data_IF_721886459126
#
_entry.id   IF_721886459126
#
_cell.length_a   1.000
_cell.length_b   1.000
_cell.length_c   1.000
_cell.angle_alpha   90.00
_cell.angle_beta   90.00
_cell.angle_gamma   90.00
#
_symmetry.space_group_name_H-M   'P 1'
#
loop_
_entity.id
_entity.type
_entity.pdbx_description
1 polymer ?
#
# COMPACT_ATOMS: atom_id res chain seq x y z
N UNK A 1 20.12 36.20 -8.19
CA UNK A 1 20.79 36.13 -9.49
C UNK A 1 21.68 35.38 -9.61
N UNK A 2 21.66 34.65 -10.85
CA UNK A 2 22.73 33.79 -11.39
C UNK A 2 24.06 34.61 -11.14
N UNK A 3 25.45 33.75 -10.69
CA UNK A 3 26.22 35.03 -11.23
C UNK A 3 27.16 34.00 -12.58
N UNK A 4 27.46 35.03 -12.95
CA UNK A 4 28.27 35.43 -14.51
C UNK A 4 29.21 33.85 -14.74
N UNK A 5 29.22 33.17 -16.10
CA UNK A 5 30.33 32.07 -16.45
C UNK A 5 30.94 32.53 -16.13
N UNK A 6 32.63 31.47 -16.41
CA UNK A 6 33.94 31.72 -16.05
C UNK A 6 34.38 32.08 -17.08
N UNK A 7 33.77 31.65 -18.18
CA UNK A 7 34.20 32.27 -19.73
C UNK A 7 33.94 33.85 -19.87
N UNK A 8 32.99 34.27 -19.34
CA UNK A 8 32.76 35.75 -19.43
C UNK A 8 33.48 36.24 -18.07
N UNK A 9 33.78 35.88 -17.43
CA UNK A 9 34.72 36.10 -16.32
C UNK A 9 36.29 36.24 -17.01
N UNK A 10 36.88 35.40 -17.74
CA UNK A 10 37.83 35.28 -18.11
C UNK A 10 37.82 36.45 -19.25
N UNK A 11 37.16 36.74 -20.24
CA UNK A 11 37.04 37.62 -21.29
C UNK A 11 36.92 39.13 -20.09
N UNK A 12 36.57 39.82 -19.47
CA UNK A 12 36.59 40.45 -19.08
C UNK A 12 38.59 41.06 -18.33
N UNK A 13 38.76 39.66 -17.71
CA UNK A 13 40.21 40.08 -17.41
C UNK A 13 41.00 40.30 -18.45
N UNK A 14 40.65 39.34 -19.56
CA UNK A 14 42.08 39.39 -21.13
C UNK A 14 41.71 40.88 -21.32
N UNK A 15 40.42 41.18 -21.41
CA UNK A 15 40.08 43.08 -22.01
C UNK A 15 40.65 43.83 -21.08
N UNK A 16 41.04 43.50 -20.26
CA UNK A 16 42.11 44.53 -18.60
C UNK A 16 43.57 44.46 -18.85
N UNK A 17 44.41 43.06 -18.86
CA UNK A 17 45.49 43.17 -19.03
C UNK A 17 46.17 43.17 -20.43
N UNK A 18 44.89 42.56 -21.36
CA UNK A 18 45.72 42.32 -22.39
C UNK A 18 45.64 43.17 -23.76
N UNK A 19 44.40 44.53 -23.35
CA UNK A 19 43.62 45.10 -24.18
C UNK A 19 43.94 46.73 -23.24
N UNK A 20 44.47 46.44 -21.93
CA UNK A 20 44.63 47.66 -20.95
C UNK A 20 43.18 48.49 -20.96
N UNK A 21 42.40 47.94 -20.70
CA UNK A 21 41.08 48.61 -20.66
C UNK A 21 40.57 49.09 -19.09
N UNK A 22 40.23 50.12 -19.17
CA UNK A 22 39.84 50.41 -17.75
C UNK A 22 38.46 49.98 -16.88
N UNK A 23 38.64 50.18 -15.84
CA UNK A 23 37.40 49.11 -15.34
C UNK A 23 36.11 49.98 -15.72
N UNK A 24 35.62 51.11 -15.75
CA UNK A 24 34.76 51.99 -16.30
C UNK A 24 34.35 51.45 -17.80
N UNK A 25 35.18 51.52 -18.95
CA UNK A 25 35.09 50.82 -19.94
C UNK A 25 35.06 49.50 -20.16
N UNK A 26 35.33 48.36 -19.15
CA UNK A 26 34.80 47.48 -19.19
C UNK A 26 33.61 47.40 -18.66
N UNK A 27 33.45 48.03 -17.51
CA UNK A 27 32.09 47.69 -17.61
C UNK A 27 30.82 48.47 -18.36
N UNK A 28 31.22 49.20 -19.01
CA UNK A 28 30.41 49.66 -20.28
C UNK A 28 30.36 48.86 -21.19
N UNK A 29 31.27 48.20 -21.44
CA UNK A 29 31.56 47.01 -23.30
C UNK A 29 31.12 46.23 -22.80
N UNK A 30 30.85 45.41 -21.06
CA UNK A 30 31.07 44.03 -21.22
C UNK A 30 29.07 44.43 -20.40
N UNK A 31 28.52 45.74 -20.42
CA UNK A 31 27.10 46.04 -19.82
C UNK A 31 27.19 45.49 -17.85
N UNK A 32 28.11 45.38 -17.39
CA UNK A 32 28.26 44.93 -15.84
C UNK A 32 28.32 46.20 -14.91
N UNK A 33 27.71 46.17 -13.82
CA UNK A 33 28.31 46.94 -12.85
C UNK A 33 29.48 47.05 -12.54
N UNK A 34 30.18 47.87 -12.62
CA UNK A 34 31.65 48.46 -11.81
C UNK A 34 32.00 47.94 -10.97
N UNK A 35 31.07 47.61 -10.38
CA UNK A 35 31.39 47.06 -9.04
C UNK A 35 31.78 45.54 -9.12
N UNK A 36 31.43 44.97 -9.63
CA UNK A 36 31.51 43.74 -10.38
C UNK A 36 32.54 43.22 -10.55
N UNK A 37 33.38 44.00 -11.54
CA UNK A 37 34.58 44.55 -12.50
C UNK A 37 35.56 44.62 -11.27
N UNK A 38 35.71 45.59 -10.45
CA UNK A 38 36.16 46.09 -9.36
C UNK A 38 36.50 44.77 -8.17
N UNK A 39 35.50 43.85 -8.07
CA UNK A 39 35.55 42.94 -7.23
C UNK A 39 36.35 41.58 -7.91
N UNK A 40 35.82 41.69 -9.49
CA UNK A 40 36.63 40.28 -9.59
C UNK A 40 38.16 40.89 -9.96
N UNK A 41 38.21 41.79 -10.13
CA UNK A 41 39.87 42.04 -10.63
C UNK A 41 40.58 41.97 -8.99
N UNK A 42 40.09 42.63 -7.94
CA UNK A 42 40.25 42.27 -6.44
C UNK A 42 40.79 41.22 -6.12
N UNK A 43 39.80 40.06 -6.38
CA UNK A 43 40.01 38.59 -6.31
C UNK A 43 40.66 38.05 -6.71
N UNK A 44 41.16 37.60 -8.16
CA UNK A 44 42.11 37.79 -8.96
C UNK A 44 43.56 37.92 -8.43
N UNK A 45 43.61 39.24 -8.05
CA UNK A 45 44.49 39.52 -7.24
C UNK A 45 45.15 39.00 -5.81
N UNK A 46 43.94 38.51 -5.20
CA UNK A 46 44.45 38.21 -3.86
C UNK A 46 43.90 37.37 -3.64
N UNK A 47 43.61 36.02 -4.65
CA UNK A 47 43.22 34.53 -4.14
C UNK A 47 43.68 34.11 -5.42
N UNK A 48 44.21 34.56 -7.11
CA UNK A 48 44.77 33.89 -7.72
C UNK A 48 43.31 33.44 -8.61
N UNK A 49 42.14 32.94 -7.88
CA UNK A 49 40.75 32.21 -8.43
C UNK A 49 39.81 33.62 -9.11
N UNK A 50 39.50 32.82 -10.44
CA UNK A 50 38.04 33.75 -10.69
C UNK A 50 36.41 33.15 -10.94
N UNK A 51 36.92 31.75 -10.19
CA UNK A 51 35.33 31.41 -10.65
C UNK A 51 33.97 32.03 -9.68
N UNK A 52 32.51 31.53 -9.59
CA UNK A 52 31.52 32.04 -8.81
C UNK A 52 32.10 31.95 -7.46
N UNK A 53 32.24 32.29 -6.27
CA UNK A 53 31.63 31.63 -5.26
C UNK A 53 30.88 31.05 -4.77
N UNK A 54 30.67 29.55 -4.33
CA UNK A 54 29.87 29.01 -4.26
C UNK A 54 29.04 29.90 -3.44
N UNK A 55 26.87 29.39 -3.66
CA UNK A 55 26.20 30.08 -2.99
C UNK A 55 26.44 29.86 -1.32
N UNK A 56 26.20 31.31 -0.49
CA UNK A 56 26.43 31.33 1.06
C UNK A 56 24.94 30.51 1.23
N UNK A 57 25.52 29.56 2.22
CA UNK A 57 24.68 28.70 2.84
C UNK A 57 23.36 29.47 3.37
N UNK A 58 21.66 28.45 3.26
CA UNK A 58 21.39 29.53 3.66
C UNK A 58 21.37 29.32 5.25
N UNK A 59 20.12 30.12 5.93
CA UNK A 59 20.38 29.74 7.11
C UNK A 59 20.53 28.23 7.62
N UNK A 60 21.13 28.45 9.01
CA UNK A 60 21.64 27.54 9.49
C UNK A 60 20.79 26.20 9.97
N UNK A 61 20.72 25.01 9.75
CA UNK A 61 19.87 24.17 10.49
C UNK A 61 19.27 24.45 11.91
N UNK A 62 17.99 24.05 12.34
CA UNK A 62 17.88 24.62 13.36
C UNK A 62 17.55 23.48 14.75
N UNK A 63 18.20 22.38 13.71
CA UNK A 63 18.56 21.07 14.81
C UNK A 63 19.50 20.32 13.69
N UNK A 64 20.39 19.83 15.36
CA UNK A 64 21.30 19.06 14.87
C UNK A 64 21.27 17.64 14.50
N UNK A 65 22.58 17.03 14.49
CA UNK A 65 22.32 15.67 14.20
C UNK A 65 21.44 14.39 15.36
N UNK A 66 21.68 15.30 16.36
CA UNK A 66 21.14 14.45 17.84
C UNK A 66 19.83 14.73 17.99
N UNK A 67 19.61 15.52 17.54
CA UNK A 67 18.18 16.46 17.84
C UNK A 67 17.35 15.95 16.37
N UNK A 68 17.96 15.85 14.90
CA UNK A 68 17.25 14.75 14.18
C UNK A 68 17.07 13.12 14.71
N UNK A 69 17.86 12.79 15.07
CA UNK A 69 17.98 11.24 15.62
C UNK A 69 16.42 11.21 16.92
N UNK A 70 16.92 12.05 17.82
CA UNK A 70 15.65 12.53 18.37
C UNK A 70 14.08 12.49 18.10
N UNK A 71 13.90 13.41 16.82
CA UNK A 71 12.71 13.45 16.32
C UNK A 71 12.42 11.84 15.54
N UNK A 72 13.11 10.92 15.28
CA UNK A 72 12.92 9.60 14.18
C UNK A 72 12.71 8.98 15.72
N UNK A 73 13.49 8.97 16.59
CA UNK A 73 12.88 7.92 17.92
C UNK A 73 11.60 8.07 18.75
N UNK A 74 10.68 9.75 18.11
CA UNK A 74 9.54 10.21 18.70
C UNK A 74 8.51 9.90 17.87
N UNK A 75 9.02 9.33 16.71
CA UNK A 75 7.89 9.29 15.79
C UNK A 75 7.91 7.59 16.03
N UNK A 76 9.06 6.72 16.06
CA UNK A 76 9.17 5.49 16.21
C UNK A 76 8.42 5.26 17.58
N UNK A 77 8.12 5.69 18.44
CA UNK A 77 7.63 5.77 19.60
C UNK A 77 6.25 6.06 19.77
N UNK A 78 5.84 7.05 18.93
CA UNK A 78 4.03 7.16 18.63
C UNK A 78 4.12 7.54 17.07
N UNK A 79 3.87 6.81 16.29
CA UNK A 79 4.02 6.92 14.86
C UNK A 79 2.61 7.54 14.64
N UNK A 80 1.56 7.67 15.29
CA UNK A 80 0.21 8.41 15.15
C UNK A 80 0.20 10.10 15.69
N UNK A 81 1.47 10.57 16.34
CA UNK A 81 1.89 11.66 16.78
C UNK A 81 1.49 12.84 15.32
N UNK A 82 1.11 13.72 15.91
CA UNK A 82 1.03 14.97 14.53
C UNK A 82 2.14 15.43 14.76
N UNK A 83 2.22 16.76 13.49
CA UNK A 83 3.36 17.13 13.63
C UNK A 83 3.08 18.62 15.10
N UNK A 84 2.19 18.55 15.15
CA UNK A 84 2.36 19.71 16.41
C UNK A 84 2.65 19.03 17.57
N UNK A 85 1.96 17.78 18.05
CA UNK A 85 2.63 16.91 19.10
C UNK A 85 4.30 16.67 18.84
N UNK A 86 4.91 16.49 18.04
CA UNK A 86 6.39 15.95 17.23
C UNK A 86 6.72 17.33 17.58
N UNK A 87 6.34 18.25 17.88
CA UNK A 87 6.68 19.74 18.18
C UNK A 87 6.63 20.31 19.86
N UNK A 88 5.75 19.60 20.21
CA UNK A 88 5.45 19.77 21.74
C UNK A 88 6.66 19.00 22.49
N UNK A 89 6.51 17.09 21.81
CA UNK A 89 7.54 16.70 22.89
C UNK A 89 8.80 16.49 22.38
N UNK A 90 9.50 17.30 21.21
CA UNK A 90 11.13 17.84 20.95
C UNK A 90 10.97 18.85 22.10
N UNK A 91 10.34 19.82 22.05
CA UNK A 91 10.39 21.24 22.79
C UNK A 91 10.13 20.74 24.17
N UNK A 92 9.91 19.85 24.95
CA UNK A 92 10.11 19.24 26.35
C UNK A 92 11.39 18.20 26.52
N UNK A 93 11.86 18.35 25.34
CA UNK A 93 12.81 17.15 25.25
C UNK A 93 14.23 17.77 25.30
N UNK A 94 14.08 18.91 24.62
CA UNK A 94 15.51 19.77 23.99
C UNK A 94 15.25 21.07 24.34
N UNK A 95 14.32 21.60 24.83
CA UNK A 95 13.84 23.14 24.90
C UNK A 95 13.85 23.88 23.21
N UNK A 96 14.01 23.72 22.55
CA UNK A 96 13.57 23.93 21.30
C UNK A 96 12.88 23.70 20.98
N UNK A 97 11.98 25.30 20.31
CA UNK A 97 10.86 25.09 19.68
C UNK A 97 10.70 25.43 18.28
N UNK A 98 10.27 24.99 17.71
CA UNK A 98 10.24 24.61 15.81
C UNK A 98 8.45 24.93 15.47
N UNK A 99 8.43 25.54 14.35
CA UNK A 99 6.96 25.55 13.74
C UNK A 99 6.26 24.78 13.06
N UNK A 100 5.58 23.48 12.84
CA UNK A 100 5.59 22.75 12.61
C UNK A 100 5.49 22.27 10.83
N UNK A 101 5.18 23.79 10.03
CA UNK A 101 5.80 23.59 8.74
C UNK A 101 7.42 22.72 8.83
N UNK A 102 8.37 23.58 9.93
CA UNK A 102 9.51 23.19 10.34
C UNK A 102 9.99 21.58 10.59
N UNK A 103 9.03 21.00 11.05
CA UNK A 103 9.07 19.85 11.49
C UNK A 103 8.26 18.73 10.18
N UNK A 104 7.69 19.35 9.29
CA UNK A 104 7.30 18.61 8.48
C UNK A 104 8.48 18.68 7.32
N UNK A 105 8.71 19.28 7.10
CA UNK A 105 10.31 19.56 6.24
C UNK A 105 11.49 18.70 7.53
N UNK A 106 11.79 18.42 8.10
CA UNK A 106 12.29 17.67 8.65
C UNK A 106 11.68 16.36 8.49
N UNK A 107 10.66 16.09 9.04
CA UNK A 107 10.02 14.45 8.86
C UNK A 107 10.66 13.87 7.51
N UNK A 108 10.36 14.88 6.53
CA UNK A 108 10.16 14.56 4.98
C UNK A 108 11.66 14.05 4.56
N UNK A 109 12.82 15.26 5.12
CA UNK A 109 13.79 15.24 5.21
C UNK A 109 14.66 13.62 5.54
N UNK A 110 14.05 13.48 6.90
CA UNK A 110 14.33 12.05 7.44
C UNK A 110 13.67 10.85 7.14
N UNK A 111 12.68 10.79 5.78
CA UNK A 111 12.27 10.03 4.76
C UNK A 111 10.90 9.13 5.87
N UNK A 112 10.18 9.80 6.98
CA UNK A 112 9.65 9.50 7.31
C UNK A 112 8.09 9.55 7.06
N UNK A 113 7.45 9.20 5.80
CA UNK A 113 6.36 9.53 5.36
C UNK A 113 5.09 9.44 5.42
N UNK A 114 4.31 10.06 5.44
CA UNK A 114 2.44 9.57 5.91
C UNK A 114 2.33 8.43 5.16
N UNK A 115 1.96 7.40 6.38
CA UNK A 115 1.43 6.09 5.16
C UNK A 115 -0.10 5.65 6.02
N UNK A 116 -1.06 4.89 4.97
CA UNK A 116 -2.05 4.70 5.57
C UNK A 116 -2.20 3.28 6.53
N UNK A 117 -2.49 3.36 7.74
CA UNK A 117 -1.53 2.53 9.04
C UNK A 117 -2.63 1.25 7.89
N UNK A 118 -1.63 -0.22 7.98
CA UNK A 118 -2.92 -1.30 8.51
C UNK A 118 -3.50 -1.98 9.78
N UNK A 119 -4.41 -1.34 9.62
CA UNK A 119 -4.73 -2.31 11.38
C UNK A 119 -5.01 -3.66 11.21
N UNK A 120 -4.69 -3.99 12.29
CA UNK A 120 -4.25 -5.51 12.77
C UNK A 120 -5.30 -6.14 14.20
N UNK A 121 -5.85 -6.91 13.90
CA UNK A 121 -6.55 -7.19 15.28
C UNK A 121 -5.63 -6.99 16.52
N UNK A 122 -5.70 -6.77 18.00
CA UNK A 122 -4.97 -6.92 18.81
C UNK A 122 -4.14 -8.12 19.57
N UNK A 123 -5.83 -9.11 18.85
CA UNK A 123 -5.22 -10.68 19.85
C UNK A 123 -4.55 -11.36 18.86
N UNK A 124 -4.62 -10.67 17.41
CA UNK A 124 -3.82 -11.63 16.02
C UNK A 124 -2.36 -11.85 16.74
N UNK A 125 -1.88 -10.57 17.78
CA UNK A 125 -0.43 -11.22 17.84
C UNK A 125 -0.14 -12.05 19.32
N UNK A 126 -1.33 -12.36 20.09
CA UNK A 126 -1.66 -13.08 21.16
C UNK A 126 -0.42 -14.47 21.21
N UNK A 127 0.03 -14.68 22.02
CA UNK A 127 1.13 -16.05 21.66
C UNK A 127 0.01 -17.26 21.51
N UNK A 128 -0.88 -17.64 22.36
CA UNK A 128 -2.37 -18.54 21.69
C UNK A 128 -2.74 -18.34 20.46
N UNK A 129 -2.52 -17.19 19.90
CA UNK A 129 -3.21 -16.84 18.17
C UNK A 129 -1.69 -17.42 17.05
N UNK A 130 -0.38 -16.94 18.38
CA UNK A 130 1.04 -17.23 16.65
C UNK A 130 1.24 -18.74 17.52
N UNK A 131 1.04 -19.67 18.36
CA UNK A 131 0.63 -20.99 18.26
C UNK A 131 -0.04 -21.78 17.13
N UNK A 132 -1.45 -20.81 17.27
CA UNK A 132 -2.68 -21.68 16.69
C UNK A 132 -1.76 -21.58 15.06
N UNK A 133 -1.14 -20.54 14.75
CA UNK A 133 -0.59 -20.44 13.17
C UNK A 133 0.47 -21.40 12.90
N UNK A 134 1.10 -21.76 14.17
CA UNK A 134 2.14 -22.51 13.60
C UNK A 134 1.75 -23.82 13.31
N UNK A 135 0.73 -24.64 14.38
CA UNK A 135 -0.12 -25.85 14.71
C UNK A 135 -0.66 -25.51 13.04
N UNK A 136 -1.59 -24.70 12.66
CA UNK A 136 -1.93 -24.72 11.38
C UNK A 136 -0.96 -25.22 10.21
N UNK A 137 0.08 -24.58 9.90
CA UNK A 137 1.19 -24.40 9.02
C UNK A 137 2.08 -26.06 9.24
N UNK A 138 2.11 -26.44 10.79
CA UNK A 138 2.62 -28.29 10.62
C UNK A 138 1.68 -28.53 9.96
N UNK A 139 0.28 -28.57 10.18
CA UNK A 139 -0.57 -29.49 9.87
C UNK A 139 -1.39 -29.69 8.06
N UNK A 140 -1.23 -28.71 7.69
CA UNK A 140 -1.23 -28.21 6.17
C UNK A 140 -0.31 -28.51 4.98
N UNK A 141 1.27 -28.39 5.80
CA UNK A 141 2.31 -28.57 4.90
C UNK A 141 2.21 -30.33 4.40
N UNK A 142 1.69 -30.93 5.12
CA UNK A 142 1.29 -32.30 4.70
C UNK A 142 0.05 -32.69 3.60
N UNK A 143 -0.32 -31.72 3.35
CA UNK A 143 -1.16 -31.89 2.18
C UNK A 143 -1.01 -31.51 0.78
N UNK A 144 -1.02 -32.15 0.13
CA UNK A 144 -0.32 -31.50 -1.72
C UNK A 144 -1.23 -30.39 -1.76
N UNK A 145 -0.64 -29.21 -2.54
CA UNK A 145 -1.13 -28.28 -2.40
C UNK A 145 -2.78 -28.26 -3.97
N UNK A 146 -2.92 -29.33 -5.05
CA UNK A 146 -3.88 -29.71 -5.69
C UNK A 146 -5.03 -30.31 -5.03
N UNK A 147 -4.35 -30.76 -3.52
CA UNK A 147 -6.20 -31.12 -2.93
C UNK A 147 -6.61 -29.89 -1.49
N UNK A 148 -5.56 -28.75 -2.02
CA UNK A 148 -6.46 -27.17 -0.88
C UNK A 148 -7.32 -26.93 -1.85
N UNK A 149 -8.55 -26.76 -0.85
CA UNK A 149 -10.07 -25.92 -1.20
C UNK A 149 -10.07 -24.70 -0.26
N UNK A 150 -10.08 -23.84 -0.14
CA UNK A 150 -10.28 -22.74 0.51
C UNK A 150 -11.43 -22.05 0.12
N UNK A 151 -12.53 -21.97 1.38
CA UNK A 151 -13.73 -21.10 1.19
C UNK A 151 -14.20 -19.81 2.12
N UNK A 152 -14.93 -19.13 0.85
CA UNK A 152 -14.89 -17.91 2.05
C UNK A 152 -16.55 -17.28 1.49
N UNK A 153 -16.61 -15.78 2.27
CA UNK A 153 -17.68 -15.43 1.98
C UNK A 153 -17.09 -13.86 1.59
N UNK A 154 -17.98 -13.11 0.61
CA UNK A 154 -17.85 -11.66 0.48
C UNK A 154 -19.17 -11.21 0.26
N UNK A 155 -19.30 -10.25 0.72
CA UNK A 155 -20.14 -9.06 0.51
C UNK A 155 -20.15 -7.58 -0.35
N UNK A 156 -21.20 -8.05 -1.39
CA UNK A 156 -21.28 -6.66 -2.46
C UNK A 156 -22.82 -5.72 -2.56
N UNK A 157 -23.01 -5.07 -2.92
CA UNK A 157 -23.83 -4.57 -2.73
C UNK A 157 -23.99 -3.06 -4.39
N UNK A 158 -25.54 -2.37 -4.62
CA UNK A 158 -25.57 -1.69 -5.84
C UNK A 158 -25.08 -0.59 -5.48
N UNK A 159 -24.14 -0.20 -4.61
CA UNK A 159 -23.54 1.04 -4.33
C UNK A 159 -22.22 0.81 -4.80
N UNK A 160 -21.75 -0.26 -5.43
CA UNK A 160 -20.26 -0.37 -5.64
C UNK A 160 -19.69 0.71 -6.73
N UNK A 161 -18.42 1.18 -6.49
CA UNK A 161 -17.74 2.11 -7.54
C UNK A 161 -16.25 2.39 -7.18
N UNK A 162 -15.69 2.45 -7.95
CA UNK A 162 -14.05 2.67 -7.90
C UNK A 162 -14.53 4.22 -6.61
N UNK A 163 -13.50 4.00 -6.15
CA UNK A 163 -13.04 5.00 -5.06
C UNK A 163 -11.99 5.45 -5.60
N UNK A 164 -11.25 5.63 -6.88
CA UNK A 164 -9.68 6.82 -7.28
C UNK A 164 -10.26 6.69 -8.82
N UNK A 165 -10.00 7.92 -8.94
CA UNK A 165 -9.84 8.47 -10.52
C UNK A 165 -8.58 9.99 -10.46
N UNK A 166 -8.36 9.66 -11.79
CA UNK A 166 -7.30 10.56 -12.11
C UNK A 166 -7.82 12.12 -12.44
N UNK A 167 -7.31 13.05 -11.97
CA UNK A 167 -7.75 14.29 -12.47
C UNK A 167 -6.31 15.39 -12.52
N UNK A 168 -6.71 16.82 -13.64
CA UNK A 168 -5.34 17.29 -13.91
C UNK A 168 -5.19 17.94 -12.04
N UNK A 169 -3.81 17.99 -12.09
CA UNK A 169 -2.79 18.97 -10.75
C UNK A 169 -4.00 19.99 -10.52
N UNK A 170 -4.24 19.66 -9.10
CA UNK A 170 -5.40 20.77 -7.84
C UNK A 170 -6.84 20.84 -8.65
N UNK A 171 -7.13 19.44 -9.45
CA UNK A 171 -8.23 19.22 -9.71
C UNK A 171 -8.74 18.10 -8.51
N UNK A 172 -10.25 17.88 -8.29
CA UNK A 172 -10.67 16.92 -7.53
C UNK A 172 -11.08 15.82 -8.64
N UNK A 173 -10.99 14.71 -8.76
CA UNK A 173 -11.70 13.79 -9.27
C UNK A 173 -13.38 13.33 -8.76
N UNK A 174 -14.67 13.42 -9.05
CA UNK A 174 -15.63 13.36 -8.69
C UNK A 174 -16.50 12.60 -9.24
N UNK A 175 -16.75 11.94 -8.63
CA UNK A 175 -18.56 10.41 -9.09
C UNK A 175 -19.00 10.04 -8.21
N UNK A 176 -19.86 9.90 -9.02
CA UNK A 176 -21.38 9.26 -8.62
C UNK A 176 -21.44 8.09 -7.57
N UNK A 177 -22.14 8.15 -6.16
CA UNK A 177 -22.27 6.98 -5.66
C UNK A 177 -23.75 6.83 -5.35
N UNK A 178 -24.65 5.87 -5.46
CA UNK A 178 -25.98 5.78 -4.82
C UNK A 178 -25.88 6.13 -3.22
N UNK A 179 -26.84 6.61 -3.35
CA UNK A 179 -27.01 6.80 -1.63
C UNK A 179 -27.74 5.72 -0.29
N UNK A 180 -28.62 4.79 -1.34
CA UNK A 180 -29.11 3.61 -1.36
C UNK A 180 -28.45 2.51 -1.92
N UNK A 181 -27.24 1.71 -1.02
CA UNK A 181 -26.87 0.18 -1.32
C UNK A 181 -27.69 -0.53 -1.72
N UNK A 182 -29.00 -0.69 -1.72
CA UNK A 182 -29.83 -1.63 -1.78
C UNK A 182 -29.90 -2.68 -0.66
N UNK A 183 -29.58 -4.29 -0.51
CA UNK A 183 -29.66 -5.06 0.42
C UNK A 183 -28.30 -5.73 0.13
N UNK A 184 -27.83 -6.27 1.01
CA UNK A 184 -26.70 -6.81 1.14
C UNK A 184 -26.42 -7.78 -0.25
N UNK A 185 -25.69 -8.60 -0.69
CA UNK A 185 -25.47 -10.06 -1.53
C UNK A 185 -24.42 -10.68 -1.15
N UNK A 186 -24.62 -12.04 -0.73
CA UNK A 186 -22.95 -12.54 -0.04
C UNK A 186 -22.66 -13.04 -1.17
N UNK A 187 -21.78 -13.23 -1.97
CA UNK A 187 -20.89 -14.01 -2.47
C UNK A 187 -20.45 -14.99 -1.65
N UNK A 188 -20.60 -16.17 -2.39
CA UNK A 188 -19.77 -17.46 -1.50
C UNK A 188 -19.31 -18.66 -3.06
N UNK A 189 -17.92 -19.11 -2.70
CA UNK A 189 -17.45 -19.66 -2.91
C UNK A 189 -16.17 -20.74 -2.59
N UNK A 190 -15.71 -21.81 -2.95
CA UNK A 190 -14.49 -22.49 -2.58
C UNK A 190 -13.44 -22.44 -4.13
N UNK A 191 -12.52 -21.63 -3.47
CA UNK A 191 -11.00 -21.72 -4.41
C UNK A 191 -10.17 -22.97 -4.49
N UNK A 192 -9.58 -23.64 -5.19
CA UNK A 192 -8.55 -24.50 -5.30
C UNK A 192 -7.62 -23.80 -7.22
N UNK A 193 -6.13 -24.76 -6.81
CA UNK A 193 -5.55 -25.16 -8.01
C UNK A 193 -6.77 -24.84 -9.18
N UNK A 194 -7.63 -25.57 -9.22
CA UNK A 194 -8.67 -25.72 -10.68
C UNK A 194 -9.12 -25.01 -10.41
N UNK A 195 -9.42 -24.19 -9.88
CA UNK A 195 -10.62 -23.09 -10.18
C UNK A 195 -11.58 -22.82 -8.95
N UNK A 196 -12.32 -21.89 -9.40
CA UNK A 196 -13.69 -21.01 -8.27
C UNK A 196 -14.90 -22.96 -8.38
N UNK A 197 -15.07 -22.96 -7.35
CA UNK A 197 -15.68 -24.47 -6.94
C UNK A 197 -16.67 -23.95 -5.98
N UNK A 198 -18.33 -24.49 -7.38
CA UNK A 198 -19.54 -24.17 -6.41
C UNK A 198 -20.17 -22.94 -5.87
N UNK A 199 -19.95 -21.48 -7.11
CA UNK A 199 -20.16 -20.31 -6.86
C UNK A 199 -21.55 -20.04 -6.36
N UNK A 200 -22.28 -19.46 -5.50
CA UNK A 200 -22.91 -19.68 -4.87
C UNK A 200 -23.63 -17.24 -4.41
N UNK A 201 -24.54 -16.95 -4.83
CA UNK A 201 -25.11 -15.69 -4.41
C UNK A 201 -26.33 -15.72 -3.58
N UNK A 202 -25.88 -15.27 -2.23
CA UNK A 202 -27.74 -15.51 -1.61
C UNK A 202 -27.97 -13.71 -1.48
N UNK A 203 -29.01 -13.20 -1.81
CA UNK A 203 -29.46 -11.94 -1.19
C UNK A 203 -29.88 -12.04 0.49
N UNK A 204 -28.68 -11.77 0.93
CA UNK A 204 -28.55 -11.60 2.48
C UNK A 204 -27.47 -11.47 2.85
N UNK A 205 -26.96 -12.28 4.25
CA UNK A 205 -26.00 -12.48 4.76
C UNK A 205 -26.01 -14.46 5.17
N UNK A 206 -25.40 -15.33 5.20
CA UNK A 206 -25.15 -16.67 5.33
C UNK A 206 -25.29 -16.72 6.83
N UNK A 207 -26.41 -17.54 6.93
CA UNK A 207 -26.45 -18.27 8.43
C UNK A 207 -25.41 -19.77 8.56
N UNK A 208 -25.48 -20.22 9.69
CA UNK A 208 -25.23 -21.46 9.78
C UNK A 208 -26.01 -22.35 8.87
N UNK A 209 -27.11 -22.24 9.12
CA UNK A 209 -27.76 -23.84 8.37
C UNK A 209 -27.22 -23.47 6.97
N UNK A 210 -27.32 -22.39 6.01
CA UNK A 210 -27.47 -22.21 4.85
C UNK A 210 -26.06 -22.23 4.37
N UNK A 211 -24.76 -22.24 5.70
CA UNK A 211 -23.70 -22.70 5.23
C UNK A 211 -23.64 -24.44 5.44
N UNK A 212 -24.41 -25.32 6.35
CA UNK A 212 -24.18 -26.39 6.29
C UNK A 212 -24.56 -26.84 4.97
N UNK A 213 -25.65 -26.78 4.50
CA UNK A 213 -27.01 -26.33 3.01
C UNK A 213 -25.77 -26.77 1.81
N UNK A 214 -24.95 -26.04 2.25
CA UNK A 214 -24.24 -25.18 0.62
C UNK A 214 -22.56 -26.20 1.13
N UNK A 215 -22.46 -26.15 2.07
CA UNK A 215 -21.40 -27.68 2.12
C UNK A 215 -21.79 -28.74 1.67
N UNK A 216 -23.45 -29.46 2.31
CA UNK A 216 -23.61 -31.02 1.62
C UNK A 216 -23.67 -30.70 0.51
N UNK A 217 -24.99 -29.63 0.27
CA UNK A 217 -25.68 -29.94 -1.66
C UNK A 217 -24.89 -28.91 -2.36
N UNK A 218 -23.42 -28.23 -2.34
CA UNK A 218 -22.85 -27.88 -3.16
C UNK A 218 -21.45 -28.07 -3.77
N UNK A 219 -20.76 -27.80 -2.17
CA UNK A 219 -19.47 -28.06 -2.33
C UNK A 219 -19.16 -29.33 -2.26
N UNK A 220 -19.39 -30.35 -1.20
CA UNK A 220 -19.17 -31.57 -0.94
C UNK A 220 -18.62 -32.64 -2.38
N UNK A 221 -20.07 -32.48 -3.45
CA UNK A 221 -20.35 -32.97 -4.51
C UNK A 221 -19.29 -32.59 -5.60
N UNK A 222 -18.48 -31.80 -5.23
CA UNK A 222 -17.69 -31.18 -6.40
C UNK A 222 -15.90 -31.30 -5.80
N UNK A 223 -15.97 -32.22 -4.19
CA UNK A 223 -14.86 -32.23 -4.22
C UNK A 223 -14.36 -33.55 -4.50
N UNK A 224 -12.80 -34.18 -4.03
CA UNK A 224 -12.55 -35.40 -4.41
C UNK A 224 -11.80 -35.61 -3.69
N UNK A 225 -11.43 -37.76 -3.40
CA UNK A 225 -10.27 -38.09 -2.24
C UNK A 225 -9.61 -37.28 -2.29
N UNK A 226 -9.05 -37.08 -0.89
CA UNK A 226 -7.70 -36.52 -0.31
C UNK A 226 -8.03 -34.58 -0.80
N UNK A 227 -9.24 -34.04 -0.95
CA UNK A 227 -9.57 -33.12 -0.49
C UNK A 227 -9.41 -32.00 0.60
N UNK A 228 -9.01 -31.29 1.37
CA UNK A 228 -9.01 -30.60 2.62
C UNK A 228 -9.72 -29.47 2.43
N UNK A 229 -10.67 -29.44 2.67
CA UNK A 229 -11.59 -28.04 2.38
C UNK A 229 -11.19 -26.92 3.96
N UNK A 230 -10.84 -25.78 3.44
CA UNK A 230 -10.00 -24.95 4.91
C UNK A 230 -11.23 -23.64 4.55
N UNK A 231 -11.67 -23.50 5.97
CA UNK A 231 -12.63 -21.99 6.28
C UNK A 231 -12.33 -21.90 7.30
N UNK A 232 -12.87 -20.39 7.30
CA UNK A 232 -12.52 -19.23 8.69
C UNK A 232 -13.50 -19.44 10.21
N UNK A 233 -12.66 -19.17 11.01
CA UNK A 233 -13.07 -19.57 12.52
C UNK A 233 -14.34 -18.91 12.58
N UNK A 234 -15.49 -18.83 11.64
CA UNK A 234 -16.65 -17.66 11.62
C UNK A 234 -17.21 -18.98 13.02
N UNK A 235 -18.09 -17.72 13.82
CA UNK A 235 -19.09 -18.92 14.28
C UNK A 235 -20.73 -19.00 14.02
N UNK A 236 -20.64 -18.51 12.49
CA UNK A 236 -21.26 -19.75 11.50
C UNK A 236 -20.94 -20.69 11.36
N UNK A 237 -19.47 -20.67 10.49
CA UNK A 237 -18.78 -21.85 10.20
C UNK A 237 -18.68 -23.41 11.53
N UNK A 238 -19.86 -23.91 11.56
CA UNK A 238 -19.70 -24.86 12.28
C UNK A 238 -19.29 -26.28 11.39
N UNK A 239 -18.37 -27.30 11.94
CA UNK A 239 -17.92 -28.78 11.76
C UNK A 239 -19.34 -29.81 12.43
N UNK A 240 -20.56 -29.72 11.73
CA UNK A 240 -22.13 -30.19 12.33
C UNK A 240 -21.23 -31.59 11.98
N UNK A 241 -21.64 -33.03 12.39
CA UNK A 241 -21.92 -34.46 12.37
C UNK A 241 -22.20 -34.19 10.91
N UNK A 242 -23.34 -33.65 10.34
CA UNK A 242 -23.84 -34.06 8.59
C UNK A 242 -22.88 -33.13 7.98
N UNK A 243 -22.20 -32.37 8.02
CA UNK A 243 -20.69 -31.37 7.38
C UNK A 243 -19.64 -32.42 6.91
N UNK A 244 -19.39 -33.43 8.33
CA UNK A 244 -18.21 -33.98 8.66
C UNK A 244 -18.84 -35.11 7.73
N UNK A 245 -19.97 -36.10 7.55
CA UNK A 245 -20.23 -37.03 7.12
C UNK A 245 -20.29 -36.85 5.52
N UNK A 246 -20.58 -35.63 4.86
CA UNK A 246 -20.94 -34.77 3.56
C UNK A 246 -19.45 -35.36 2.76
N UNK A 247 -18.82 -34.34 3.63
CA UNK A 247 -16.98 -34.82 3.14
C UNK A 247 -16.96 -35.76 3.83
N UNK A 248 -16.43 -36.93 4.43
CA UNK A 248 -15.92 -38.12 4.78
C UNK A 248 -16.79 -39.13 3.64
N UNK A 249 -17.49 -38.58 3.06
CA UNK A 249 -18.28 -39.61 2.01
C UNK A 249 -17.70 -39.63 0.77
N UNK A 250 -16.89 -38.30 0.42
CA UNK A 250 -16.04 -38.04 -0.49
C UNK A 250 -14.61 -38.15 -0.99
N UNK A 251 -14.22 -38.30 0.29
CA UNK A 251 -13.05 -38.49 0.66
C UNK A 251 -12.45 -37.40 1.33
N UNK A 252 -13.09 -36.62 1.94
CA UNK A 252 -12.86 -35.27 2.09
C UNK A 252 -12.75 -34.93 3.31
N UNK A 253 -12.19 -33.92 3.61
CA UNK A 253 -12.45 -33.42 5.30
C UNK A 253 -12.04 -31.94 5.36
N UNK A 254 -12.66 -31.62 6.67
CA UNK A 254 -13.07 -30.10 6.85
C UNK A 254 -10.97 -29.49 7.83
N UNK A 255 -10.93 -28.48 7.21
CA UNK A 255 -9.86 -27.43 8.64
C UNK A 255 -10.32 -26.49 8.56
N UNK A 256 -10.11 -25.98 9.47
CA UNK A 256 -10.18 -24.62 9.70
C UNK A 256 -8.69 -23.89 9.79
N UNK A 257 -9.21 -22.53 9.08
CA UNK A 257 -8.07 -21.31 9.28
C UNK A 257 -7.25 -21.28 10.94
N UNK A 258 -6.41 -20.71 10.81
CA UNK A 258 -6.06 -20.24 11.72
C UNK A 258 -6.54 -18.98 12.35
N UNK A 259 -7.08 -18.63 13.59
CA UNK A 259 -7.31 -17.62 13.41
C UNK A 259 -6.48 -16.12 13.18
N UNK A 260 -7.18 -14.79 12.86
CA UNK A 260 -7.07 -13.54 12.66
C UNK A 260 -5.98 -13.99 11.46
N UNK A 261 -6.14 -15.00 10.49
CA UNK A 261 -5.16 -15.36 9.31
C UNK A 261 -5.50 -15.05 7.85
N UNK A 262 -5.69 -13.74 7.37
CA UNK A 262 -6.40 -13.81 6.45
C UNK A 262 -4.89 -14.15 5.54
N UNK A 263 -3.76 -13.40 5.41
CA UNK A 263 -2.75 -13.99 4.84
C UNK A 263 -2.52 -15.51 4.58
N UNK A 264 -3.24 -16.18 5.56
CA UNK A 264 -2.67 -17.90 4.61
C UNK A 264 -4.28 -18.39 3.78
N UNK A 265 -5.10 -17.60 3.24
CA UNK A 265 -6.10 -17.41 2.25
C UNK A 265 -6.06 -17.02 1.30
N UNK A 266 -5.61 -17.87 0.26
CA UNK A 266 -5.98 -17.57 -1.62
C UNK A 266 -7.16 -17.28 -2.20
N UNK A 267 -8.15 -17.05 -1.50
CA UNK A 267 -9.46 -16.77 -1.73
C UNK A 267 -9.50 -15.45 -1.25
N UNK A 268 -9.14 -14.41 -0.32
CA UNK A 268 -9.04 -13.24 0.39
C UNK A 268 -8.72 -12.30 -1.31
N UNK A 269 -7.45 -12.28 -1.84
CA UNK A 269 -7.07 -12.15 -2.86
C UNK A 269 -7.89 -12.36 -4.45
N UNK A 270 -8.51 -13.51 -4.53
CA UNK A 270 -9.74 -14.02 -5.48
C UNK A 270 -11.12 -13.12 -5.30
N UNK A 271 -10.99 -12.39 -3.90
CA UNK A 271 -12.33 -11.51 -3.45
C UNK A 271 -11.41 -10.16 -3.94
N UNK A 272 -10.35 -9.75 -3.61
CA UNK A 272 -10.16 -8.31 -3.84
C UNK A 272 -10.26 -8.25 -5.62
N UNK A 273 -9.42 -9.11 -6.13
CA UNK A 273 -9.63 -9.00 -7.85
C UNK A 273 -11.43 -8.95 -8.42
N UNK A 274 -12.37 -10.00 -7.81
CA UNK A 274 -13.84 -9.42 -8.08
C UNK A 274 -14.36 -8.35 -8.08
N UNK A 275 -14.22 -7.99 -6.31
CA UNK A 275 -14.62 -6.78 -5.89
C UNK A 275 -13.85 -5.62 -6.89
N UNK A 276 -12.80 -5.56 -7.30
CA UNK A 276 -12.45 -4.49 -8.00
C UNK A 276 -13.14 -4.19 -9.80
N UNK A 277 -13.34 -5.64 -9.95
CA UNK A 277 -13.82 -5.68 -11.35
C UNK A 277 -15.56 -5.07 -11.34
N UNK A 278 -16.58 -5.68 -10.04
CA UNK A 278 -17.55 -5.01 -10.08
C UNK A 278 -17.75 -3.42 -9.42
N UNK A 279 -16.95 -2.79 -8.83
CA UNK A 279 -16.50 -1.32 -8.39
C UNK A 279 -16.38 -0.71 -10.17
N UNK A 280 -16.00 -1.61 -11.19
CA UNK A 280 -15.51 -0.86 -12.17
C UNK A 280 -16.76 -1.08 -13.34
N UNK A 281 -17.51 -2.25 -13.12
CA UNK A 281 -18.96 -2.32 -13.64
C UNK A 281 -19.66 -0.74 -12.95
N UNK A 282 -19.85 -1.30 -11.88
CA UNK A 282 -20.87 -0.34 -11.02
C UNK A 282 -22.16 -0.34 -11.35
N UNK A 283 -22.74 -1.89 -11.00
CA UNK A 283 -24.37 -2.16 -11.50
C UNK A 283 -25.10 -1.65 -10.14
N UNK A 284 -26.17 -0.93 -10.79
CA UNK A 284 -27.09 -0.54 -9.75
C UNK A 284 -28.64 -1.60 -10.20
N UNK A 285 -28.45 -2.27 -10.36
CA UNK A 285 -29.97 -3.60 -10.39
C UNK A 285 -29.42 -4.84 -9.92
N UNK A 286 -30.05 -5.22 -9.25
CA UNK A 286 -29.09 -7.19 -8.85
C UNK A 286 -29.25 -7.91 -10.17
N UNK A 287 -30.29 -7.47 -11.18
CA UNK A 287 -29.81 -8.60 -12.42
C UNK A 287 -28.43 -7.90 -13.09
N UNK A 288 -28.56 -6.70 -13.21
CA UNK A 288 -26.72 -6.50 -13.72
C UNK A 288 -25.75 -6.70 -12.74
N UNK A 289 -25.95 -6.44 -11.66
CA UNK A 289 -24.79 -7.26 -10.24
C UNK A 289 -24.62 -9.03 -10.69
N UNK A 290 -25.50 -9.57 -10.63
CA UNK A 290 -25.24 -10.81 -11.60
C UNK A 290 -24.87 -10.90 -12.74
N UNK A 291 -24.62 -10.38 -13.32
CA UNK A 291 -24.02 -10.33 -15.03
C UNK A 291 -22.78 -9.83 -14.42
N UNK A 292 -22.65 -8.98 -13.85
CA UNK A 292 -21.24 -8.03 -13.21
C UNK A 292 -20.12 -9.37 -12.75
N UNK A 293 -21.06 -10.22 -11.40
CA UNK A 293 -20.37 -11.38 -10.74
C UNK A 293 -19.84 -12.45 -11.86
N UNK A 294 -20.97 -12.57 -12.42
CA UNK A 294 -20.66 -13.60 -14.00
C UNK A 294 -19.18 -13.76 -14.42
N UNK A 295 -19.32 -11.84 -15.01
CA UNK A 295 -18.34 -11.49 -15.68
C UNK A 295 -16.91 -11.36 -14.61
N UNK A 296 -17.08 -10.93 -13.61
CA UNK A 296 -16.02 -10.83 -13.05
C UNK A 296 -15.35 -12.04 -12.42
N UNK A 297 -15.62 -13.35 -12.30
CA UNK A 297 -15.44 -14.82 -11.77
C UNK A 297 -14.85 -15.09 -13.34
N UNK A 298 -15.23 -14.82 -14.83
CA UNK A 298 -14.54 -15.55 -15.90
C UNK A 298 -13.64 -14.42 -16.03
N UNK A 299 -12.84 -13.77 -15.40
CA UNK A 299 -11.72 -12.45 -15.79
C UNK A 299 -10.57 -13.28 -14.47
N UNK A 300 -10.76 -14.26 -13.54
CA UNK A 300 -10.00 -14.81 -12.90
C UNK A 300 -9.13 -16.21 -14.13
N UNK A 301 -7.79 -15.79 -13.88
CA UNK A 301 -7.34 -16.62 -14.40
C UNK A 301 -6.38 -18.46 -13.65
N UNK A 302 -5.84 -18.85 -14.29
CA UNK A 302 -5.02 -20.06 -13.37
C UNK A 302 -4.09 -19.58 -13.02
N UNK A 303 -3.55 -18.65 -14.01
CA UNK A 303 -2.30 -18.18 -13.27
C UNK A 303 -2.13 -17.21 -11.95
N UNK A 304 -3.91 -16.23 -12.07
CA UNK A 304 -4.14 -15.61 -10.88
C UNK A 304 -3.87 -16.26 -9.62
N UNK A 305 -4.53 -18.06 -9.59
CA UNK A 305 -5.08 -18.63 -8.75
C UNK A 305 -3.67 -19.19 -8.49
N UNK A 306 -2.60 -19.86 -9.44
CA UNK A 306 -1.49 -19.96 -8.88
C UNK A 306 -0.59 -19.35 -8.06
N UNK A 307 -0.46 -17.83 -8.69
CA UNK A 307 0.35 -17.02 -7.93
C UNK A 307 -0.08 -16.58 -6.74
N UNK A 308 -1.51 -16.46 -6.13
CA UNK A 308 -2.26 -16.40 -5.30
C UNK A 308 -1.66 -17.69 -4.25
N UNK A 309 -1.34 -18.84 -3.99
CA UNK A 309 -1.52 -19.76 -3.90
C UNK A 309 0.22 -20.28 -3.58
N UNK A 310 1.08 -19.51 -4.38
CA UNK A 310 2.41 -19.19 -4.47
C UNK A 310 2.57 -17.98 -3.32
N UNK A 311 1.96 -17.26 -3.35
CA UNK A 311 2.09 -15.69 -2.21
C UNK A 311 1.40 -15.76 -0.86
N UNK A 312 0.86 -17.23 -0.40
CA UNK A 312 0.33 -17.32 0.98
C UNK A 312 1.29 -18.96 1.06
N UNK A 313 2.14 -19.47 0.40
CA UNK A 313 3.13 -19.84 0.81
C UNK A 313 2.76 -21.96 0.09
N UNK A 314 1.83 -21.56 -0.19
CA UNK A 314 1.26 -23.35 -0.36
C UNK A 314 1.69 -24.10 -1.51
N UNK A 315 2.59 -23.17 -2.51
CA UNK A 315 3.18 -24.01 -4.15
C UNK A 315 4.27 -22.91 -3.59
N UNK A 316 5.50 -23.50 -4.52
CA UNK A 316 6.41 -23.06 -4.63
C UNK A 316 6.58 -22.48 -6.52
N UNK A 317 7.63 -21.24 -6.31
CA UNK A 317 7.38 -20.71 -7.59
C UNK A 317 7.80 -21.65 -8.87
N UNK A 318 6.68 -22.19 -9.30
CA UNK A 318 7.74 -23.13 -10.72
C UNK A 318 8.53 -22.23 -11.31
N UNK A 319 10.00 -23.23 -11.60
CA UNK A 319 10.65 -22.23 -12.85
C UNK A 319 9.90 -22.25 -14.18
#
# INVERSE_FOLDING_TARGET
>A
MKAYSLDFREKIIDAHFMERVSVRKLAKRFRVAKSFVEKLLKRLRETGDILPKPHGGGPQPKLNGEQLQLVRALVEADNDATLAELCDQLAAETSITISRSTMGRIVQTLELTRKKKALHATEAESPRVRQARVDYWQAIREVAPENLVFMDEAGVNLAMVRLYARAPKGQRAIGDRPANRGKNVSLVNALSLRGPIAPLTILGAMDGLTFEAYIIRRVAPNLWPGAVLVVDNSPTHKATEEVNAALEAVGARLMFLSPYSPDFSPIEPFWSKVKNKLNSVGARTYQALKEAIEFAYAQVTAEDIRNWFTNDCYCTSSE
#
